data_IF_130895325556
#
_entry.id   IF_130895325556
#
_cell.length_a   1.000
_cell.length_b   1.000
_cell.length_c   1.000
_cell.angle_alpha   90.00
_cell.angle_beta   90.00
_cell.angle_gamma   90.00
#
_symmetry.space_group_name_H-M   'P 1'
#
loop_
_entity.id
_entity.type
_entity.pdbx_description
1 polymer ?
#
# COMPACT_ATOMS: atom_id res chain seq x y z
N UNK A 1 -6.54 3.71 6.08
CA UNK A 1 -7.26 4.30 5.62
C UNK A 1 -7.48 3.81 4.12
N UNK A 2 -8.31 3.87 3.27
CA UNK A 2 -8.00 4.08 1.71
C UNK A 2 -9.53 5.16 1.18
N UNK A 3 -9.00 6.00 0.29
CA UNK A 3 -10.20 7.24 -0.02
C UNK A 3 -10.51 6.32 -1.20
N UNK A 4 -11.98 6.20 -1.62
CA UNK A 4 -12.27 5.47 -3.18
C UNK A 4 -12.68 7.01 -3.50
N UNK A 5 -12.60 7.68 -4.60
CA UNK A 5 -13.19 8.85 -5.67
C UNK A 5 -14.50 7.70 -6.04
N UNK A 6 -15.68 8.16 -6.09
CA UNK A 6 -17.11 7.97 -6.17
C UNK A 6 -17.93 8.68 -7.28
N UNK A 7 -17.94 10.14 -7.48
CA UNK A 7 -17.38 11.06 -8.30
C UNK A 7 -16.74 12.09 -8.42
N UNK A 8 -16.00 12.08 -9.50
CA UNK A 8 -14.79 12.70 -10.12
C UNK A 8 -15.50 14.71 -10.24
N UNK A 9 -16.24 14.74 -10.71
CA UNK A 9 -16.85 16.05 -10.68
C UNK A 9 -16.73 16.79 -9.81
N UNK A 10 -17.17 15.95 -8.56
CA UNK A 10 -17.63 16.57 -7.16
C UNK A 10 -15.98 16.61 -6.32
N UNK A 11 -14.61 16.54 -7.63
CA UNK A 11 -13.64 16.76 -6.14
C UNK A 11 -12.87 18.04 -6.91
N UNK A 12 -12.26 18.88 -5.91
CA UNK A 12 -11.66 20.09 -5.59
C UNK A 12 -10.32 20.07 -5.17
N UNK A 13 -9.11 20.06 -5.82
CA UNK A 13 -8.05 19.69 -5.52
C UNK A 13 -7.51 20.63 -4.30
N UNK A 14 -8.15 21.89 -4.57
CA UNK A 14 -7.83 23.02 -3.28
C UNK A 14 -8.19 22.19 -2.15
N UNK A 15 -9.47 21.61 -1.90
CA UNK A 15 -9.46 21.29 -0.91
C UNK A 15 -8.41 20.26 -0.12
N UNK A 16 -8.39 20.32 1.53
CA UNK A 16 -8.17 19.66 2.56
C UNK A 16 -9.07 18.76 3.38
N UNK A 17 -9.00 17.58 3.68
CA UNK A 17 -9.95 16.77 4.05
C UNK A 17 -9.16 16.38 5.26
N UNK A 18 -9.69 16.07 6.99
CA UNK A 18 -8.96 15.61 8.10
C UNK A 18 -10.34 14.91 8.17
N UNK A 19 -9.61 13.24 8.58
CA UNK A 19 -10.45 12.42 9.28
C UNK A 19 -9.90 12.42 10.72
N UNK A 20 -10.58 12.76 11.90
CA UNK A 20 -10.64 12.37 13.23
C UNK A 20 -11.15 10.79 14.08
N UNK A 21 -10.24 10.67 14.96
CA UNK A 21 -11.01 9.66 15.51
C UNK A 21 -11.39 9.71 17.04
N UNK A 22 -12.06 8.80 17.66
CA UNK A 22 -13.13 9.22 19.23
C UNK A 22 -13.28 8.14 19.62
N UNK A 23 -12.35 7.48 21.04
CA UNK A 23 -12.44 6.78 21.53
C UNK A 23 -13.04 6.40 22.65
N UNK A 24 -13.12 5.44 23.66
CA UNK A 24 -13.40 5.54 25.08
C UNK A 24 -13.14 6.51 26.30
N UNK A 25 -12.00 6.78 25.88
CA UNK A 25 -10.45 7.14 27.32
C UNK A 25 -11.54 8.65 27.81
N UNK A 26 -12.02 8.25 28.71
CA UNK A 26 -12.68 9.61 29.55
C UNK A 26 -11.66 10.50 30.55
N UNK A 27 -10.95 9.32 31.19
CA UNK A 27 -9.51 10.32 32.18
C UNK A 27 -9.01 9.15 32.58
N UNK A 28 -7.87 8.85 32.15
CA UNK A 28 -6.92 7.65 32.55
C UNK A 28 -7.65 5.93 32.13
N UNK A 29 -6.61 5.50 31.69
CA UNK A 29 -6.76 4.33 30.96
C UNK A 29 -6.52 4.08 29.74
N UNK A 30 -5.11 3.94 28.86
CA UNK A 30 -4.35 3.35 28.39
C UNK A 30 -5.06 1.73 28.01
N UNK A 31 -6.22 1.81 27.59
CA UNK A 31 -6.87 0.99 27.36
C UNK A 31 -8.23 1.47 26.71
N UNK A 32 -8.48 1.96 25.23
CA UNK A 32 -9.20 2.72 24.39
C UNK A 32 -9.61 1.29 23.40
N UNK A 33 -11.06 1.59 22.92
CA UNK A 33 -11.49 1.01 21.75
C UNK A 33 -11.93 2.67 20.94
N UNK A 34 -11.91 2.68 19.87
CA UNK A 34 -12.24 3.39 18.81
C UNK A 34 -13.85 3.51 19.06
N UNK A 35 -14.85 4.49 19.08
CA UNK A 35 -15.98 4.58 19.28
C UNK A 35 -16.57 5.11 17.94
N UNK A 36 -15.92 6.32 17.49
CA UNK A 36 -15.96 6.90 16.02
C UNK A 36 -15.26 7.94 15.15
N UNK A 37 -15.27 8.62 14.57
CA UNK A 37 -14.97 9.42 13.37
C UNK A 37 -16.08 10.55 13.32
N UNK A 38 -14.82 11.58 12.59
CA UNK A 38 -15.23 13.23 11.91
C UNK A 38 -14.66 13.17 10.73
N UNK A 39 -15.39 13.64 9.75
CA UNK A 39 -14.64 14.01 8.54
C UNK A 39 -14.72 15.85 8.37
N UNK A 40 -13.78 16.21 8.02
CA UNK A 40 -13.98 17.76 7.66
C UNK A 40 -13.26 18.01 6.48
N UNK A 41 -13.76 19.20 6.08
CA UNK A 41 -13.48 19.87 4.93
C UNK A 41 -12.33 21.02 6.23
N UNK A 42 -10.92 21.05 6.04
CA UNK A 42 -10.40 22.17 6.73
C UNK A 42 -9.83 23.12 5.98
N UNK A 43 -9.98 23.83 4.79
CA UNK A 43 -9.52 24.54 3.95
C UNK A 43 -11.33 25.12 4.35
N UNK A 44 -11.96 24.88 4.13
CA UNK A 44 -13.50 25.55 4.61
C UNK A 44 -14.09 26.02 6.22
N UNK A 45 -13.11 25.14 7.09
CA UNK A 45 -13.49 24.87 8.42
C UNK A 45 -14.64 24.10 8.45
N UNK A 46 -15.31 23.02 7.51
CA UNK A 46 -16.78 22.22 7.68
C UNK A 46 -17.02 21.31 7.97
N UNK A 47 -17.87 20.54 8.53
CA UNK A 47 -17.91 19.04 9.33
C UNK A 47 -18.08 18.85 8.13
N UNK A 48 -17.63 17.82 7.37
CA UNK A 48 -18.66 17.22 6.04
C UNK A 48 -19.95 15.81 6.68
N UNK A 49 -19.24 15.65 7.94
CA UNK A 49 -19.70 14.23 8.49
C UNK A 49 -19.45 14.64 9.80
N UNK A 50 -20.69 14.95 10.73
CA UNK A 50 -20.38 14.93 12.15
C UNK A 50 -19.81 13.83 12.95
N UNK A 51 -19.61 14.20 14.16
CA UNK A 51 -19.37 13.15 15.14
C UNK A 51 -19.84 11.95 14.67
N UNK A 52 -19.10 10.80 14.48
CA UNK A 52 -20.45 9.54 14.16
C UNK A 52 -19.95 7.99 14.42
N UNK A 53 -20.38 7.33 14.51
CA UNK A 53 -20.30 5.66 15.30
C UNK A 53 -19.41 5.29 14.23
N UNK A 54 -18.08 4.59 14.36
CA UNK A 54 -17.50 3.99 13.50
C UNK A 54 -18.01 2.93 12.96
N UNK A 55 -17.14 2.75 10.99
CA UNK A 55 -18.31 2.04 10.11
C UNK A 55 -16.66 1.61 9.48
N UNK A 56 -16.63 0.77 8.61
CA UNK A 56 -15.96 0.17 7.61
C UNK A 56 -15.56 1.47 6.37
N UNK A 57 -17.20 1.45 6.05
CA UNK A 57 -17.14 2.59 4.73
C UNK A 57 -17.88 3.67 5.38
N UNK A 58 -17.41 5.02 5.20
CA UNK A 58 -18.40 6.64 5.03
C UNK A 58 -19.47 6.72 3.79
N UNK A 59 -20.30 7.36 4.75
CA UNK A 59 -21.28 8.15 3.70
C UNK A 59 -20.04 8.86 2.63
N UNK A 60 -21.12 9.04 1.12
CA UNK A 60 -20.07 9.86 0.46
C UNK A 60 -20.12 11.16 0.70
N UNK A 61 -19.34 11.72 0.79
CA UNK A 61 -18.61 13.56 0.84
C UNK A 61 -18.11 13.77 0.12
N UNK A 62 -18.30 15.04 -0.63
CA UNK A 62 -17.37 15.99 -1.72
C UNK A 62 -16.54 15.07 -2.44
N UNK A 63 -17.93 13.92 -3.10
CA UNK A 63 -17.57 13.18 -4.04
C UNK A 63 -16.48 11.74 -4.20
N UNK A 64 -16.18 11.33 -2.52
CA UNK A 64 -15.03 10.14 -2.63
C UNK A 64 -15.81 9.57 -0.90
N UNK A 65 -15.67 8.83 -0.75
CA UNK A 65 -16.11 7.30 0.43
C UNK A 65 -15.05 6.96 0.71
N UNK A 66 -14.48 6.99 2.17
CA UNK A 66 -13.25 6.51 2.87
C UNK A 66 -13.85 5.63 3.63
N UNK A 67 -12.75 4.10 3.50
CA UNK A 67 -12.98 3.15 3.98
C UNK A 67 -11.69 3.05 5.06
N UNK A 68 -12.16 2.82 6.54
CA UNK A 68 -11.82 2.97 7.90
C UNK A 68 -11.52 0.91 7.96
N UNK A 69 -10.11 0.39 8.32
CA UNK A 69 -9.74 -0.60 8.50
C UNK A 69 -9.70 -0.13 10.21
N UNK A 70 -10.08 -0.54 11.01
CA UNK A 70 -9.32 0.02 11.94
C UNK A 70 -9.49 -1.59 12.93
N UNK A 71 -8.13 -1.47 12.89
CA UNK A 71 -7.81 -2.89 13.99
C UNK A 71 -8.21 -2.99 15.31
N UNK A 72 -8.41 -4.41 15.58
CA UNK A 72 -8.45 -4.63 16.70
C UNK A 72 -6.94 -4.61 17.86
N UNK A 73 -7.16 -4.86 19.21
CA UNK A 73 -5.32 -4.47 20.02
C UNK A 73 -5.20 -6.33 19.44
N UNK A 74 -4.38 -7.04 18.58
CA UNK A 74 -4.00 -7.99 18.88
C UNK A 74 -2.42 -7.70 18.39
N UNK A 75 -1.24 -9.40 18.53
CA UNK A 75 -0.12 -9.45 18.54
C UNK A 75 0.09 -9.20 16.69
N UNK A 76 0.93 -7.99 16.72
CA UNK A 76 1.26 -8.21 15.11
C UNK A 76 2.38 -9.06 14.55
N UNK A 77 1.76 -10.53 13.91
CA UNK A 77 2.74 -11.34 13.43
C UNK A 77 3.74 -10.99 12.82
N UNK A 78 3.80 -9.50 12.28
CA UNK A 78 5.10 -8.98 11.32
C UNK A 78 5.80 -8.53 12.32
N UNK A 79 5.43 -8.10 13.16
CA UNK A 79 6.56 -7.29 14.40
C UNK A 79 7.17 -8.06 15.63
N UNK A 80 6.98 -9.16 15.38
CA UNK A 80 6.83 -10.35 16.58
C UNK A 80 8.06 -11.45 16.61
N UNK A 81 8.89 -11.56 17.86
CA UNK A 81 9.68 -12.73 17.85
C UNK A 81 11.32 -11.38 18.37
N UNK A 82 12.47 -12.13 18.01
CA UNK A 82 13.40 -11.94 17.86
C UNK A 82 13.36 -10.69 16.71
N UNK A 83 14.45 -9.77 16.56
CA UNK A 83 14.60 -8.77 15.98
C UNK A 83 15.93 -8.31 16.07
N UNK A 84 16.05 -9.12 14.48
CA UNK A 84 17.20 -8.36 13.71
C UNK A 84 17.20 -7.36 12.56
N UNK A 85 18.44 -7.23 11.84
CA UNK A 85 18.41 -6.09 10.72
C UNK A 85 18.03 -6.81 9.56
N UNK A 86 17.68 -6.40 8.13
CA UNK A 86 17.93 -6.53 6.77
C UNK A 86 18.93 -5.98 6.70
N UNK A 87 19.22 -5.87 4.72
CA UNK A 87 20.33 -5.49 4.37
C UNK A 87 20.11 -4.06 4.35
N UNK A 88 18.60 -3.34 4.76
CA UNK A 88 18.66 -1.62 4.68
C UNK A 88 18.86 -1.20 6.52
N UNK A 89 19.23 -1.90 6.61
CA UNK A 89 19.94 -1.78 8.55
C UNK A 89 18.33 -1.29 9.36
N UNK A 90 17.45 -1.68 8.42
CA UNK A 90 15.83 -1.97 8.80
C UNK A 90 15.58 -2.95 10.18
N UNK A 91 15.00 -2.88 11.01
CA UNK A 91 14.31 -3.74 11.56
C UNK A 91 13.22 -4.87 11.32
N UNK A 92 13.64 -6.43 11.16
CA UNK A 92 13.07 -7.54 11.26
C UNK A 92 13.02 -8.09 12.33
N UNK A 93 11.69 -8.93 12.19
CA UNK A 93 11.42 -9.74 13.14
C UNK A 93 11.32 -11.11 12.97
N UNK A 94 11.77 -12.15 13.70
CA UNK A 94 11.23 -13.29 13.63
C UNK A 94 11.48 -14.24 14.81
N UNK A 95 10.32 -15.48 14.61
CA UNK A 95 10.24 -16.16 15.98
C UNK A 95 11.59 -17.35 16.01
N UNK A 96 12.21 -17.20 14.51
CA UNK A 96 13.19 -18.48 13.91
C UNK A 96 14.69 -17.53 13.92
N UNK A 97 15.69 -17.27 14.54
CA UNK A 97 16.23 -16.12 14.69
C UNK A 97 17.70 -16.39 13.55
N UNK A 98 17.53 -17.69 13.60
CA UNK A 98 18.53 -18.40 12.48
C UNK A 98 18.26 -17.91 10.87
N UNK A 99 17.11 -17.21 11.05
CA UNK A 99 17.04 -16.43 9.42
C UNK A 99 17.50 -14.92 9.56
N UNK A 100 17.55 -14.38 10.70
CA UNK A 100 18.49 -13.00 11.02
C UNK A 100 19.72 -12.93 10.99
N UNK A 101 19.89 -11.59 10.10
CA UNK A 101 21.26 -11.21 10.23
C UNK A 101 21.89 -10.90 11.88
N UNK A 102 23.38 -10.64 12.37
CA UNK A 102 23.69 -10.87 13.65
C UNK A 102 23.14 -11.34 14.42
N UNK A 103 22.58 -12.56 14.19
CA UNK A 103 22.35 -13.60 15.05
C UNK A 103 22.82 -14.91 15.12
N UNK A 104 23.24 -14.74 16.58
CA UNK A 104 24.23 -16.01 16.80
C UNK A 104 23.37 -17.06 17.03
N UNK A 105 22.55 -16.83 18.74
CA UNK A 105 21.34 -17.84 18.81
C UNK A 105 20.38 -19.09 17.89
N UNK A 106 20.13 -19.98 18.61
CA UNK A 106 19.16 -21.11 18.63
C UNK A 106 17.53 -21.20 19.01
N UNK A 107 17.89 -20.39 19.68
CA UNK A 107 16.76 -20.04 20.65
C UNK A 107 15.25 -19.65 19.65
N UNK A 108 14.44 -20.37 19.55
CA UNK A 108 13.13 -20.26 19.36
C UNK A 108 12.38 -19.80 19.68
N UNK A 109 11.39 -18.85 19.93
CA UNK A 109 10.26 -17.47 21.18
C UNK A 109 8.95 -17.90 20.20
N UNK A 110 8.08 -18.86 21.53
CA UNK A 110 6.98 -18.53 21.49
C UNK A 110 6.34 -17.73 22.38
N UNK A 111 5.59 -16.73 21.58
CA UNK A 111 4.81 -15.58 22.63
C UNK A 111 3.45 -15.81 22.41
N UNK A 112 2.76 -16.19 23.31
CA UNK A 112 1.13 -16.27 23.71
C UNK A 112 0.54 -14.82 24.15
N UNK A 113 -0.64 -14.83 24.13
CA UNK A 113 -1.31 -13.73 24.88
C UNK A 113 -1.83 -14.56 26.35
N UNK A 114 -2.07 -13.86 27.55
CA UNK A 114 -2.32 -14.37 28.91
C UNK A 114 -3.82 -14.61 28.50
N UNK A 115 -4.58 -15.77 28.59
CA UNK A 115 -6.05 -15.51 28.58
C UNK A 115 -6.61 -15.54 29.90
N UNK A 116 -5.98 -15.53 30.85
CA UNK A 116 -6.69 -15.55 31.94
C UNK A 116 -7.94 -14.42 32.20
N UNK A 117 -8.72 -14.62 32.96
CA UNK A 117 -9.75 -13.63 33.46
C UNK A 117 -9.64 -11.82 33.68
N UNK A 118 -8.55 -11.78 34.24
CA UNK A 118 -8.15 -11.00 34.83
C UNK A 118 -7.17 -10.30 33.66
N UNK A 119 -7.15 -10.40 32.62
CA UNK A 119 -6.19 -9.96 31.35
C UNK A 119 -7.25 -8.98 30.88
N UNK A 120 -6.71 -7.86 30.55
CA UNK A 120 -6.97 -6.79 29.52
C UNK A 120 -6.32 -6.80 28.83
N UNK A 121 -6.20 -6.68 27.01
CA UNK A 121 -5.81 -6.47 26.06
C UNK A 121 -5.29 -4.87 25.49
N UNK A 122 -4.31 -4.17 25.91
CA UNK A 122 -3.60 -2.98 25.69
C UNK A 122 -2.71 -2.63 24.48
N UNK A 123 -2.80 -1.53 23.80
CA UNK A 123 -2.24 -1.54 22.18
C UNK A 123 -0.99 -1.50 22.22
N UNK A 124 -0.02 -1.71 23.53
CA UNK A 124 1.59 -1.12 24.19
C UNK A 124 2.34 -2.45 23.79
N UNK A 125 3.34 -1.85 23.18
CA UNK A 125 4.51 -2.69 22.42
C UNK A 125 5.60 -3.19 23.63
N UNK A 126 6.06 -3.98 23.62
CA UNK A 126 7.10 -4.58 24.52
C UNK A 126 8.07 -5.46 23.89
N UNK A 127 9.31 -4.95 24.54
CA UNK A 127 10.86 -5.83 24.61
C UNK A 127 11.27 -6.64 25.27
N UNK A 128 11.47 -7.81 25.36
CA UNK A 128 12.77 -8.36 26.12
C UNK A 128 14.39 -8.69 25.68
N UNK A 129 15.21 -8.03 26.63
CA UNK A 129 16.25 -7.80 25.71
C UNK A 129 17.46 -8.45 26.79
N UNK A 130 17.86 -9.75 26.22
CA UNK A 130 19.19 -10.28 26.99
C UNK A 130 20.11 -8.90 27.51
N UNK A 131 20.67 -9.13 28.55
CA UNK A 131 22.27 -8.60 28.94
C UNK A 131 23.03 -8.73 29.77
N UNK A 132 23.68 -8.25 30.03
CA UNK A 132 25.02 -8.58 31.32
C UNK A 132 24.55 -8.19 32.82
N UNK A 133 23.50 -7.00 32.64
CA UNK A 133 23.12 -6.71 34.15
C UNK A 133 22.01 -7.79 34.13
N UNK A 134 21.90 -8.46 35.63
CA UNK A 134 21.11 -8.70 35.97
C UNK A 134 19.95 -8.55 37.01
N UNK A 135 18.46 -8.99 36.60
CA UNK A 135 17.27 -8.50 36.64
C UNK A 135 17.13 -9.42 37.58
N UNK A 136 16.54 -9.11 38.45
CA UNK A 136 15.70 -9.91 39.66
C UNK A 136 14.19 -9.72 39.63
N UNK A 137 13.49 -10.76 39.44
CA UNK A 137 12.68 -11.03 39.57
C UNK A 137 11.47 -10.67 40.70
N UNK A 138 10.08 -10.15 40.66
CA UNK A 138 9.37 -9.66 41.68
C UNK A 138 9.83 -10.33 42.75
N UNK A 139 9.62 -10.28 43.91
CA UNK A 139 9.18 -10.88 45.22
C UNK A 139 7.87 -11.08 45.51
N UNK A 140 6.99 -11.20 44.77
CA UNK A 140 5.42 -11.58 45.05
C UNK A 140 5.04 -13.18 44.67
N UNK A 141 4.03 -13.60 45.79
CA UNK A 141 3.79 -15.03 45.91
C UNK A 141 2.53 -15.12 44.43
N UNK A 142 2.76 -15.90 43.90
CA UNK A 142 1.87 -16.28 42.70
C UNK A 142 2.29 -17.50 42.57
N UNK A 143 1.26 -18.39 42.52
CA UNK A 143 1.03 -19.93 42.52
C UNK A 143 1.93 -20.01 41.05
N UNK A 144 2.44 -21.57 41.24
CA UNK A 144 3.40 -22.21 40.50
C UNK A 144 4.32 -21.05 39.26
N UNK A 145 4.44 -20.19 40.55
CA UNK A 145 6.10 -18.91 40.14
C UNK A 145 6.98 -19.30 40.87
N UNK A 146 7.91 -18.89 40.12
CA UNK A 146 9.09 -18.86 41.42
C UNK A 146 9.06 -16.94 41.79
N UNK A 147 9.77 -16.83 42.72
CA UNK A 147 10.60 -15.31 43.31
C UNK A 147 11.69 -14.88 43.39
N UNK A 148 11.97 -13.77 43.23
CA UNK A 148 13.20 -13.46 43.38
C UNK A 148 14.34 -13.84 42.70
N UNK A 149 14.15 -14.57 41.69
CA UNK A 149 15.29 -14.77 40.53
C UNK A 149 15.76 -13.85 39.81
N UNK A 150 17.25 -14.12 39.64
CA UNK A 150 18.15 -13.58 39.03
C UNK A 150 17.93 -13.88 37.05
N UNK A 151 17.99 -13.05 36.50
CA UNK A 151 17.74 -13.73 35.15
C UNK A 151 18.70 -12.47 34.59
N UNK A 152 18.93 -13.13 33.22
CA UNK A 152 20.01 -12.24 32.19
C UNK A 152 19.23 -11.49 31.03
N UNK A 153 17.91 -11.13 31.28
CA UNK A 153 17.02 -10.44 30.41
C UNK A 153 15.88 -9.42 31.02
N UNK A 154 16.11 -8.04 30.42
CA UNK A 154 15.20 -7.05 31.20
C UNK A 154 13.90 -6.61 30.15
N UNK A 155 12.89 -6.30 30.87
CA UNK A 155 11.64 -5.92 29.92
C UNK A 155 11.09 -4.94 29.54
N UNK A 156 11.05 -3.88 28.74
CA UNK A 156 10.65 -2.96 28.52
C UNK A 156 9.42 -2.87 27.99
N UNK A 157 8.29 -1.61 28.12
CA UNK A 157 7.50 -0.68 27.67
C UNK A 157 7.90 0.20 26.72
N UNK A 158 7.75 -0.44 25.42
CA UNK A 158 8.61 0.66 24.19
C UNK A 158 7.39 1.51 24.04
N UNK A 159 6.25 1.27 24.44
CA UNK A 159 5.15 2.48 23.89
C UNK A 159 4.58 4.14 25.57
N UNK A 160 5.18 3.34 26.59
CA UNK A 160 5.51 4.39 27.97
C UNK A 160 6.76 4.44 28.09
N UNK A 161 7.97 4.15 27.45
CA UNK A 161 9.06 4.10 27.75
C UNK A 161 9.07 4.19 29.20
N UNK A 162 8.76 2.86 29.94
CA UNK A 162 8.81 2.26 31.22
C UNK A 162 9.36 0.65 31.29
N UNK A 163 9.89 0.71 32.67
CA UNK A 163 9.97 -0.80 32.52
C UNK A 163 9.66 -2.05 33.15
N UNK A 164 9.33 -2.67 32.52
CA UNK A 164 8.68 -4.03 33.09
C UNK A 164 8.77 -5.04 33.70
N UNK A 165 7.72 -5.96 34.44
CA UNK A 165 8.12 -7.24 35.39
C UNK A 165 7.82 -8.32 34.50
N UNK A 166 9.29 -9.22 34.41
CA UNK A 166 9.20 -10.53 34.08
C UNK A 166 8.95 -11.33 35.19
N UNK A 167 7.83 -12.43 35.21
CA UNK A 167 8.00 -13.52 36.36
C UNK A 167 8.20 -14.57 35.83
N UNK A 168 8.77 -16.36 36.12
CA UNK A 168 9.01 -16.71 35.54
C UNK A 168 8.17 -18.23 36.30
N UNK A 169 7.33 -18.71 35.18
CA UNK A 169 5.84 -20.00 35.56
C UNK A 169 7.20 -21.02 35.77
N UNK A 170 7.23 -21.80 36.82
CA UNK A 170 7.84 -22.91 36.77
C UNK A 170 7.31 -23.83 36.73
N UNK A 171 7.22 -24.55 35.71
CA UNK A 171 6.09 -25.57 34.15
C UNK A 171 6.94 -26.92 34.96
N UNK A 172 7.92 -27.17 35.19
CA UNK A 172 8.38 -28.70 35.84
C UNK A 172 8.66 -28.68 37.23
N UNK A 173 8.06 -27.41 38.37
CA UNK A 173 8.24 -27.74 39.82
C UNK A 173 9.18 -27.83 40.28
N UNK A 174 10.21 -27.83 39.60
CA UNK A 174 12.01 -27.79 39.99
C UNK A 174 12.41 -26.89 40.94
N UNK A 175 11.85 -25.57 41.41
CA UNK A 175 12.46 -25.03 41.91
C UNK A 175 13.71 -23.87 41.57
N UNK A 176 13.97 -24.37 40.12
CA UNK A 176 15.27 -23.56 39.32
C UNK A 176 14.54 -22.72 37.99
N UNK A 177 15.19 -22.03 37.32
CA UNK A 177 15.02 -21.51 36.05
C UNK A 177 15.77 -22.21 35.04
N UNK A 178 14.70 -22.89 34.43
CA UNK A 178 14.97 -23.49 33.05
C UNK A 178 14.40 -22.91 31.89
N UNK A 179 15.14 -22.25 30.87
CA UNK A 179 15.00 -21.34 29.62
C UNK A 179 14.08 -22.18 28.51
N UNK A 180 14.36 -23.07 28.87
CA UNK A 180 13.86 -24.36 27.98
C UNK A 180 12.41 -24.90 28.06
N UNK A 181 12.10 -25.03 29.48
CA UNK A 181 11.29 -25.82 30.27
C UNK A 181 10.33 -24.78 30.26
N UNK A 182 10.63 -24.01 31.19
CA UNK A 182 9.69 -22.38 32.30
C UNK A 182 9.44 -21.47 31.05
N UNK A 183 8.06 -20.88 31.37
CA UNK A 183 7.58 -19.89 31.07
C UNK A 183 7.77 -18.31 31.53
N UNK A 184 8.28 -17.52 30.58
CA UNK A 184 8.45 -16.14 30.78
C UNK A 184 7.13 -15.38 31.00
N UNK A 185 7.18 -14.47 31.52
CA UNK A 185 5.81 -14.12 31.95
C UNK A 185 5.89 -12.21 31.68
N UNK A 186 5.75 -11.53 30.54
CA UNK A 186 5.93 -9.93 30.53
C UNK A 186 4.87 -9.45 31.10
N UNK A 187 4.99 -8.43 32.33
CA UNK A 187 4.18 -7.50 32.24
C UNK A 187 3.82 -5.97 33.04
N UNK A 188 3.61 -5.44 33.08
CA UNK A 188 3.73 -3.62 33.76
C UNK A 188 3.73 -3.78 35.27
N UNK A 189 4.28 -3.19 35.35
CA UNK A 189 4.34 -3.08 36.95
C UNK A 189 3.39 -2.38 37.97
N UNK A 190 2.66 -2.97 38.82
CA UNK A 190 1.20 -2.65 39.76
C UNK A 190 0.90 -2.54 39.66
N UNK A 191 -0.55 -3.38 39.07
CA UNK A 191 -2.02 -3.26 39.12
C UNK A 191 -2.51 -4.36 39.64
N UNK A 192 -3.42 -3.82 40.47
CA UNK A 192 -4.76 -4.98 41.08
C UNK A 192 -5.39 -5.64 39.90
N UNK A 193 -4.98 -5.02 38.66
CA UNK A 193 -5.57 -5.56 36.77
C UNK A 193 -4.20 -5.65 36.32
N UNK A 194 -4.16 -7.57 36.10
CA UNK A 194 -3.06 -7.31 35.11
C UNK A 194 -2.77 -7.36 33.71
N UNK A 195 -2.12 -5.82 33.25
CA UNK A 195 -2.31 -5.25 32.18
C UNK A 195 -1.21 -6.05 31.50
N UNK A 196 -1.66 -6.55 30.17
CA UNK A 196 -0.86 -7.41 29.39
C UNK A 196 0.05 -8.08 29.97
N UNK A 197 -0.45 -9.27 30.03
CA UNK A 197 0.51 -9.95 30.02
C UNK A 197 0.65 -10.73 29.07
N UNK A 198 2.29 -11.19 28.34
CA UNK A 198 2.85 -12.09 27.61
C UNK A 198 3.50 -13.21 28.08
N UNK A 199 3.39 -14.52 27.44
CA UNK A 199 3.78 -15.79 27.93
C UNK A 199 4.91 -16.08 26.84
N UNK A 200 5.69 -15.85 26.87
CA UNK A 200 7.09 -16.36 26.22
C UNK A 200 7.68 -17.70 26.53
N UNK A 201 8.28 -18.83 25.64
CA UNK A 201 8.96 -20.20 25.84
C UNK A 201 10.01 -20.26 24.70
N UNK A 202 11.27 -20.30 25.63
CA UNK A 202 12.51 -20.10 24.55
C UNK A 202 12.69 -21.88 24.09
N UNK A 203 12.77 -22.72 23.22
CA UNK A 203 12.94 -23.61 23.00
C UNK A 203 14.18 -24.09 22.14
N UNK A 204 14.91 -24.87 22.01
CA UNK A 204 16.21 -24.84 21.36
C UNK A 204 16.36 -26.15 20.66
N UNK A 205 17.15 -26.13 19.24
CA UNK A 205 17.31 -27.60 18.79
C UNK A 205 18.83 -27.87 18.83
N UNK A 206 19.45 -29.06 19.11
CA UNK A 206 20.67 -29.49 19.38
C UNK A 206 21.36 -28.71 20.44
N UNK A 207 22.28 -28.60 20.63
CA UNK A 207 23.32 -27.60 21.30
C UNK A 207 22.75 -25.78 21.46
N UNK A 208 22.08 -25.88 23.00
CA UNK A 208 21.74 -24.53 22.88
C UNK A 208 22.64 -23.56 22.95
N UNK A 209 22.57 -22.53 22.13
CA UNK A 209 23.21 -21.07 21.74
C UNK A 209 22.51 -19.87 22.76
N UNK A 210 23.05 -19.73 23.82
CA UNK A 210 22.22 -18.63 24.52
C UNK A 210 22.45 -17.32 24.04
N UNK A 211 21.46 -16.38 23.45
CA UNK A 211 21.42 -15.06 22.97
C UNK A 211 22.44 -14.49 23.78
N UNK A 212 23.18 -13.53 22.61
CA UNK A 212 24.03 -12.48 23.54
C UNK A 212 23.24 -11.27 24.29
N UNK A 213 24.47 -10.31 25.17
CA UNK A 213 23.49 -9.31 25.28
C UNK A 213 23.35 -8.14 24.13
N UNK A 214 22.03 -7.61 24.23
CA UNK A 214 21.90 -6.68 23.20
C UNK A 214 20.45 -7.52 21.97
N UNK A 215 21.03 -8.80 22.53
CA UNK A 215 19.61 -9.48 21.83
C UNK A 215 18.14 -9.69 22.51
N UNK A 216 17.30 -8.71 21.35
CA UNK A 216 15.86 -8.44 21.82
C UNK A 216 14.49 -9.26 20.90
N UNK A 217 13.85 -9.86 21.92
CA UNK A 217 12.64 -10.19 22.06
C UNK A 217 11.84 -9.13 21.80
N UNK A 218 11.27 -8.81 20.34
CA UNK A 218 9.94 -7.53 20.21
C UNK A 218 8.78 -8.27 20.26
N UNK A 219 7.79 -7.17 21.05
CA UNK A 219 6.01 -7.56 21.10
C UNK A 219 5.35 -6.29 20.24
N UNK A 220 5.23 -6.28 19.35
CA UNK A 220 4.38 -5.75 18.24
C UNK A 220 3.42 -5.91 18.87
N UNK A 221 2.24 -5.20 18.49
CA UNK A 221 0.57 -5.17 18.73
C UNK A 221 0.40 -4.44 17.77
N UNK A 222 -1.15 -4.36 16.99
CA UNK A 222 -1.83 -3.47 16.09
C UNK A 222 -2.53 -2.94 17.03
N UNK A 223 -2.90 -2.16 16.51
CA UNK A 223 -3.47 -0.62 17.34
C UNK A 223 -4.45 0.31 16.53
N UNK A 224 -5.77 -0.12 17.79
CA UNK A 224 -7.35 0.80 17.15
C UNK A 224 -6.87 2.15 17.16
N UNK A 225 -7.46 3.07 16.17
CA UNK A 225 -7.33 5.12 16.27
C UNK A 225 -7.76 5.25 17.30
N UNK A 226 -6.99 5.85 17.92
CA UNK A 226 -6.80 6.53 19.56
C UNK A 226 -7.72 8.10 18.83
N UNK A 227 -7.93 9.11 19.65
CA UNK A 227 -8.07 10.22 19.58
C UNK A 227 -7.58 11.10 19.10
N UNK A 228 -6.05 10.64 19.36
CA UNK A 228 -4.76 11.48 19.14
C UNK A 228 -4.50 10.96 17.33
N UNK A 229 -5.38 10.20 17.38
CA UNK A 229 -4.72 9.84 15.42
C UNK A 229 -5.37 10.62 14.36
N UNK A 230 -4.95 11.40 13.08
CA UNK A 230 -5.82 11.52 12.14
C UNK A 230 -4.98 11.66 10.99
N UNK A 231 -6.05 11.50 9.71
CA UNK A 231 -5.29 11.48 8.63
C UNK A 231 -5.40 12.72 8.29
N UNK A 232 -4.69 13.28 7.04
CA UNK A 232 -5.13 14.52 6.25
C UNK A 232 -4.45 14.12 4.59
N UNK A 233 -5.52 14.51 3.62
CA UNK A 233 -5.68 14.47 2.37
C UNK A 233 -6.11 15.35 1.57
N UNK A 234 -5.51 15.58 -0.11
CA UNK A 234 -6.15 16.53 -0.77
C UNK A 234 -6.02 15.24 -2.30
N UNK A 235 -7.60 15.32 -2.88
CA UNK A 235 -7.41 14.76 -3.87
C UNK A 235 -7.29 15.35 -5.16
N UNK A 236 -6.45 15.00 -6.24
CA UNK A 236 -6.51 15.17 -7.61
C UNK A 236 -7.35 14.55 -8.65
N UNK A 237 -8.06 15.67 -9.33
CA UNK A 237 -8.89 14.85 -10.46
C UNK A 237 -7.81 14.92 -11.72
N UNK A 238 -8.31 13.69 -12.09
CA UNK A 238 -7.72 13.11 -13.49
C UNK A 238 -7.47 14.74 -14.68
N UNK A 239 -5.88 14.57 -14.32
CA UNK A 239 -5.78 15.64 -15.71
C UNK A 239 -4.85 15.48 -16.47
N UNK A 240 -5.17 15.70 -18.25
CA UNK A 240 -4.38 15.35 -18.77
C UNK A 240 -3.13 16.02 -19.07
N UNK A 241 -2.01 15.84 -18.16
CA UNK A 241 -0.89 16.29 -18.35
C UNK A 241 -0.44 16.76 -19.53
N UNK A 242 -0.52 18.20 -20.12
CA UNK A 242 -0.32 18.32 -21.80
C UNK A 242 1.03 18.37 -21.98
N UNK A 243 2.21 17.79 -21.25
CA UNK A 243 3.40 17.66 -21.13
C UNK A 243 3.84 16.71 -21.68
N UNK A 244 2.75 15.10 -21.39
CA UNK A 244 2.95 13.76 -22.02
C UNK A 244 2.20 13.77 -22.86
N UNK A 245 1.10 14.10 -23.19
CA UNK A 245 0.01 14.56 -24.14
C UNK A 245 0.82 14.86 -25.47
N UNK A 246 1.38 15.84 -25.22
CA UNK A 246 2.32 16.09 -26.31
C UNK A 246 3.47 15.32 -26.59
N UNK A 247 4.12 14.94 -25.83
CA UNK A 247 5.23 13.88 -26.17
C UNK A 247 4.11 12.39 -26.97
N UNK A 248 2.85 12.27 -26.41
CA UNK A 248 2.57 11.21 -27.02
C UNK A 248 1.85 11.48 -28.82
N UNK A 249 1.68 12.94 -28.99
CA UNK A 249 1.39 13.13 -30.47
C UNK A 249 2.39 12.75 -30.67
N UNK A 250 4.02 12.55 -30.97
CA UNK A 250 4.99 11.88 -31.63
C UNK A 250 4.77 11.12 -31.47
N UNK A 251 4.22 9.96 -31.18
CA UNK A 251 4.13 8.46 -30.99
C UNK A 251 2.91 7.93 -32.16
N UNK A 252 2.31 9.21 -33.00
CA UNK A 252 1.24 9.37 -33.78
C UNK A 252 1.70 8.63 -35.51
N UNK A 253 1.29 7.16 -35.70
CA UNK A 253 1.98 6.70 -37.26
C UNK A 253 0.88 6.58 -38.44
N UNK A 254 1.34 5.99 -39.49
CA UNK A 254 0.65 5.49 -40.36
C UNK A 254 0.58 4.23 -40.65
N UNK A 255 0.11 3.19 -40.38
CA UNK A 255 0.81 1.32 -40.92
C UNK A 255 -0.74 1.00 -42.00
N UNK A 256 -0.07 0.05 -42.81
CA UNK A 256 1.38 -0.06 -42.96
C UNK A 256 2.19 1.40 -43.87
N UNK A 257 3.53 1.50 -43.23
CA UNK A 257 4.54 2.74 -43.98
C UNK A 257 5.55 2.10 -44.12
N UNK A 258 5.91 1.64 -45.92
CA UNK A 258 5.43 2.37 -46.67
C UNK A 258 4.16 1.18 -47.50
N UNK A 259 3.40 1.32 -47.23
CA UNK A 259 1.94 1.03 -47.99
C UNK A 259 2.43 0.26 -49.73
N UNK A 260 2.47 -0.96 -50.01
CA UNK A 260 3.21 -1.83 -50.90
C UNK A 260 1.90 -2.39 -51.74
N UNK A 261 1.54 -1.82 -53.00
CA UNK A 261 0.30 -2.13 -53.88
C UNK A 261 1.24 -3.97 -54.67
N UNK A 262 1.20 -4.71 -54.47
CA UNK A 262 1.96 -6.03 -54.55
C UNK A 262 1.43 -6.65 -56.12
N UNK A 263 1.43 -7.26 -56.97
CA UNK A 263 1.04 -7.11 -58.52
C UNK A 263 1.31 -8.58 -58.54
N UNK A 264 -0.01 -9.04 -59.06
CA UNK A 264 -0.65 -9.51 -59.94
C UNK A 264 0.06 -11.19 -59.82
N UNK A 265 0.65 -11.96 -59.32
CA UNK A 265 1.03 -13.57 -58.93
C UNK A 265 0.54 -14.50 -57.67
N UNK A 266 0.16 -13.67 -56.73
CA UNK A 266 -0.81 -14.18 -55.52
C UNK A 266 -2.00 -14.74 -55.95
N UNK A 267 -2.06 -16.00 -54.80
CA UNK A 267 -3.75 -16.51 -55.68
C UNK A 267 -4.51 -15.89 -55.19
N UNK A 268 -5.62 -16.33 -55.70
CA UNK A 268 -7.27 -15.27 -55.63
C UNK A 268 -7.71 -16.63 -54.80
N UNK A 269 -8.08 -15.82 -53.62
CA UNK A 269 -9.00 -16.00 -52.74
C UNK A 269 -10.54 -15.73 -52.99
N UNK A 270 -11.29 -17.08 -52.51
CA UNK A 270 -12.91 -16.79 -53.23
C UNK A 270 -13.68 -16.11 -52.86
N UNK A 271 -12.90 -14.71 -52.84
CA UNK A 271 -14.25 -13.51 -52.05
C UNK A 271 -13.99 -12.69 -53.54
N UNK A 272 -14.88 -12.27 -54.09
CA UNK A 272 -14.80 -11.47 -55.24
C UNK A 272 -14.40 -9.72 -54.84
N UNK A 273 -13.39 -9.30 -55.39
CA UNK A 273 -12.65 -8.16 -55.02
C UNK A 273 -12.13 -7.86 -54.06
N UNK A 274 -11.01 -7.93 -54.04
CA UNK A 274 -9.91 -7.25 -53.39
C UNK A 274 -9.91 -6.81 -52.23
N UNK A 275 -9.66 -7.55 -50.94
CA UNK A 275 -9.44 -6.56 -50.05
C UNK A 275 -9.11 -5.53 -49.98
N UNK A 276 -10.11 -4.55 -49.09
CA UNK A 276 -9.85 -3.01 -49.35
C UNK A 276 -8.90 -2.25 -49.07
N UNK A 277 -7.96 -1.63 -50.11
CA UNK A 277 -7.36 -0.10 -49.95
C UNK A 277 -7.26 0.62 -48.46
N UNK A 278 -7.00 0.32 -47.12
CA UNK A 278 -6.78 0.87 -45.98
C UNK A 278 -5.30 0.94 -45.57
N UNK A 279 -5.12 2.62 -44.55
CA UNK A 279 -4.28 2.51 -44.06
C UNK A 279 -5.06 3.13 -42.77
N UNK A 280 -3.82 2.73 -41.96
CA UNK A 280 -4.69 3.67 -40.25
C UNK A 280 -3.46 4.43 -39.49
N UNK A 281 -4.38 5.25 -39.35
CA UNK A 281 -3.55 6.55 -38.27
C UNK A 281 -3.68 5.66 -36.65
N UNK A 282 -2.73 5.89 -36.02
CA UNK A 282 -2.77 4.57 -35.00
C UNK A 282 -2.38 5.81 -33.83
N UNK A 283 -2.43 5.62 -32.49
CA UNK A 283 -2.29 6.53 -31.53
C UNK A 283 -2.50 7.95 -31.49
N UNK A 284 -3.87 8.17 -32.22
CA UNK A 284 -4.55 9.36 -32.02
C UNK A 284 -5.18 10.06 -30.82
N UNK A 285 -5.15 10.96 -30.49
CA UNK A 285 -6.21 11.56 -29.57
C UNK A 285 -7.69 11.37 -29.49
N UNK A 286 -8.53 11.57 -28.38
CA UNK A 286 -9.59 11.14 -28.08
C UNK A 286 -10.17 11.80 -29.45
N UNK A 287 -9.73 13.28 -29.44
CA UNK A 287 -10.79 14.30 -30.25
C UNK A 287 -9.58 14.44 -30.96
N UNK A 288 -9.39 14.57 -32.48
CA UNK A 288 -8.74 15.18 -33.22
C UNK A 288 -8.99 15.77 -34.77
N UNK A 289 -8.38 16.28 -35.85
CA UNK A 289 -8.51 16.34 -37.04
C UNK A 289 -6.84 16.36 -37.75
N UNK A 290 -7.45 14.92 -38.85
CA UNK A 290 -6.22 14.92 -39.32
C UNK A 290 -6.26 15.19 -41.00
N UNK A 291 -5.44 15.72 -41.29
CA UNK A 291 -5.38 16.13 -42.60
C UNK A 291 -4.38 16.04 -43.36
N UNK A 292 -4.35 15.39 -44.70
CA UNK A 292 -3.56 14.43 -45.87
C UNK A 292 -3.64 15.54 -46.72
N UNK A 293 -1.92 15.59 -47.13
CA UNK A 293 -1.46 16.52 -48.01
C UNK A 293 -0.38 15.97 -49.23
N UNK A 294 0.06 16.40 -50.38
CA UNK A 294 1.12 15.86 -51.22
C UNK A 294 2.05 16.50 -50.91
N UNK A 295 3.05 16.40 -51.54
CA UNK A 295 4.22 16.80 -51.58
C UNK A 295 4.36 18.10 -51.79
N UNK A 296 3.42 18.68 -52.71
CA UNK A 296 2.98 20.04 -53.09
C UNK A 296 2.40 20.93 -52.30
N UNK A 297 1.85 20.15 -51.40
CA UNK A 297 0.98 21.24 -49.86
C UNK A 297 -0.14 21.00 -50.53
N UNK A 298 -0.73 20.23 -50.95
CA UNK A 298 -2.20 20.21 -51.84
C UNK A 298 -3.16 19.66 -51.16
N UNK A 299 -4.22 19.53 -50.58
CA UNK A 299 -4.57 19.11 -49.47
C UNK A 299 -5.89 17.99 -49.96
N UNK A 300 -5.74 16.52 -49.96
CA UNK A 300 -6.20 15.46 -50.03
C UNK A 300 -7.68 14.83 -49.50
N UNK A 301 -7.02 15.23 -48.36
CA UNK A 301 -8.59 14.40 -47.49
C UNK A 301 -8.12 14.81 -45.98
N UNK A 302 -9.58 15.25 -45.58
CA UNK A 302 -9.76 15.38 -44.33
C UNK A 302 -10.64 14.72 -43.56
N UNK A 303 -10.31 13.82 -42.23
CA UNK A 303 -10.70 12.93 -41.13
C UNK A 303 -10.90 13.47 -40.05
N UNK A 304 -12.52 13.77 -39.62
CA UNK A 304 -12.77 14.00 -37.93
C UNK A 304 -12.55 12.83 -37.08
N UNK A 305 -11.58 12.81 -36.42
CA UNK A 305 -11.31 11.68 -35.22
C UNK A 305 -12.46 11.72 -33.63
N UNK A 306 -13.44 11.25 -33.46
CA UNK A 306 -13.76 11.04 -32.35
C UNK A 306 -13.90 9.47 -31.63
N UNK A 307 -13.36 9.49 -30.80
CA UNK A 307 -12.27 7.73 -30.21
C UNK A 307 -13.19 7.85 -29.27
N UNK A 308 -14.42 8.34 -28.76
CA UNK A 308 -15.43 7.48 -27.73
C UNK A 308 -14.75 6.30 -27.31
N UNK A 309 -14.10 6.64 -25.60
CA UNK A 309 -14.39 5.04 -25.14
C UNK A 309 -12.46 5.06 -25.50
N UNK A 310 -11.55 5.59 -25.66
CA UNK A 310 -10.20 5.52 -26.23
C UNK A 310 -9.67 4.76 -27.57
N UNK A 311 -10.74 4.72 -28.39
CA UNK A 311 -10.58 4.60 -29.75
C UNK A 311 -9.49 5.65 -30.37
N UNK A 312 -7.86 5.21 -30.56
CA UNK A 312 -7.01 5.85 -30.73
C UNK A 312 -6.41 5.68 -32.28
N UNK A 313 -7.69 5.62 -33.11
CA UNK A 313 -7.55 4.26 -34.41
C UNK A 313 -8.30 5.57 -35.66
N UNK A 314 -7.45 5.52 -36.45
CA UNK A 314 -8.71 6.37 -37.47
C UNK A 314 -8.42 5.78 -39.12
N UNK A 315 -9.19 4.77 -39.58
CA UNK A 315 -8.89 4.58 -41.36
C UNK A 315 -9.28 5.64 -42.54
N UNK A 316 -7.95 5.19 -43.29
CA UNK A 316 -8.43 6.07 -44.59
C UNK A 316 -7.96 4.82 -46.14
N UNK A 317 -9.27 5.43 -46.68
CA UNK A 317 -9.07 4.42 -47.91
C UNK A 317 -8.68 4.49 -49.14
N UNK A 318 -7.42 5.47 -49.18
CA UNK A 318 -6.18 6.09 -49.95
C UNK A 318 -7.53 6.80 -50.81
N UNK A 319 -8.33 7.80 -50.87
CA UNK A 319 -9.50 8.55 -51.97
C UNK A 319 -9.61 9.52 -51.12
N UNK A 320 -9.16 10.70 -52.08
CA UNK A 320 -9.23 12.02 -52.13
C UNK A 320 -11.12 12.09 -51.61
N UNK A 321 -10.99 13.64 -51.13
CA UNK A 321 -12.12 14.23 -51.01
C UNK A 321 -13.21 13.88 -51.94
N UNK A 322 -12.68 13.90 -53.19
CA UNK A 322 -13.67 13.57 -54.46
C UNK A 322 -13.73 12.40 -54.74
N UNK A 323 -13.57 11.53 -53.88
CA UNK A 323 -13.69 10.21 -54.48
C UNK A 323 -12.56 9.12 -55.35
N UNK A 324 -11.65 10.16 -55.39
CA UNK A 324 -10.97 9.19 -56.76
C UNK A 324 -9.70 9.07 -55.77
N UNK A 325 -8.74 8.01 -56.03
CA UNK A 325 -7.71 7.19 -56.00
C UNK A 325 -6.98 8.00 -55.68
N UNK A 326 -5.79 8.01 -54.77
CA UNK A 326 -4.73 8.64 -55.03
C UNK A 326 -3.66 8.14 -55.79
N UNK A 327 -2.67 9.14 -55.89
CA UNK A 327 -1.18 8.31 -56.76
C UNK A 327 -0.57 7.47 -55.88
N UNK A 328 0.56 7.07 -56.40
CA UNK A 328 1.62 6.45 -55.66
C UNK A 328 2.37 8.12 -55.29
N UNK A 329 3.50 7.48 -54.49
CA UNK A 329 4.28 8.71 -53.87
C UNK A 329 3.86 9.20 -52.15
N UNK A 330 4.73 10.53 -51.88
CA UNK A 330 5.15 10.42 -50.80
C UNK A 330 3.72 11.54 -50.39
N UNK A 331 2.94 11.27 -49.28
CA UNK A 331 2.09 12.03 -48.38
C UNK A 331 2.46 12.68 -47.29
N UNK A 332 1.96 13.81 -46.67
CA UNK A 332 2.45 14.19 -45.46
C UNK A 332 0.67 14.07 -45.04
N UNK A 333 0.75 13.97 -43.62
CA UNK A 333 -0.15 13.88 -42.55
C UNK A 333 -0.16 15.09 -41.44
N UNK A 334 -1.07 15.92 -41.25
CA UNK A 334 -1.16 16.43 -39.65
C UNK A 334 -2.34 16.27 -39.04
N UNK A 335 -1.96 16.23 -37.97
CA UNK A 335 -3.43 15.82 -36.92
C UNK A 335 -2.94 17.14 -35.82
N UNK A 336 -4.48 17.71 -35.95
CA UNK A 336 -4.74 18.56 -34.66
C UNK A 336 -5.06 18.43 -33.92
N UNK A 337 -5.14 18.26 -32.77
CA UNK A 337 -6.13 18.25 -31.28
C UNK A 337 -6.30 19.26 -30.89
N UNK A 338 -6.87 19.88 -30.32
CA UNK A 338 -7.32 21.03 -30.24
C UNK A 338 -7.28 20.95 -28.09
N UNK A 339 -6.73 21.99 -27.63
CA UNK A 339 -6.07 21.68 -26.22
C UNK A 339 -4.64 21.20 -26.05
N UNK A 340 -4.53 20.30 -26.89
CA UNK A 340 -3.06 19.59 -26.89
C UNK A 340 -2.17 19.67 -27.37
N UNK A 341 -2.22 20.27 -28.85
CA UNK A 341 -1.69 20.38 -29.69
C UNK A 341 -1.42 19.76 -31.40
N UNK A 342 -0.42 19.98 -32.27
CA UNK A 342 -0.69 19.53 -33.32
C UNK A 342 0.99 18.94 -33.66
N UNK A 343 1.34 18.07 -34.53
CA UNK A 343 1.79 16.94 -35.39
C UNK A 343 1.87 16.72 -36.46
N UNK A 344 3.18 17.12 -37.70
CA UNK A 344 3.16 16.63 -38.68
C UNK A 344 4.12 15.18 -38.94
N UNK A 345 3.25 13.94 -40.04
CA UNK A 345 4.50 13.16 -40.42
C UNK A 345 4.07 12.61 -41.72
N UNK A 346 4.75 11.78 -42.15
CA UNK A 346 4.92 11.23 -43.51
C UNK A 346 4.24 9.77 -43.51
N UNK A 347 4.28 9.64 -44.60
CA UNK A 347 3.99 8.40 -45.22
C UNK A 347 3.97 7.95 -47.07
N UNK A 348 4.40 6.72 -47.39
CA UNK A 348 4.28 6.60 -48.34
C UNK A 348 4.13 5.49 -49.23
N UNK A 349 3.07 5.73 -50.39
CA UNK A 349 2.62 4.95 -51.08
C UNK A 349 3.03 4.57 -52.23
N UNK A 350 3.84 2.84 -52.69
CA UNK A 350 4.52 2.07 -53.47
C UNK A 350 3.47 1.31 -54.38
N UNK A 351 4.02 0.90 -55.63
CA UNK A 351 3.84 0.08 -56.36
C UNK A 351 4.62 -0.98 -56.58
#
# INVERSE_FOLDING_TARGET
ISVNVVDESAIDPDKVYKVSFFDTTAAFADIYRTTGYKLENVTDNIALIPKSTLVEETPSADGFVIRINNDEVAIDESRVGWQGTNEDDEPVYSRFPGALSGMDTNWFVTIEVDDSPRFVASPYEYSVTFSDEIYTTPDRRLAGHLRAVDLPMVCHNETLDLACDIWVRDVNDNGTVDFHEDLFVVSDPGGFVWRNRYVLGFTAFGESVMPEAGDKVYIGTQRPFSRQDFFQFSLRSAYVDADSARAELDKIAVVPNPYVVAASWERQTQIQGRGPRLIQFIHLPEQCTIQIFTVRGELVRTIEHDGFGGNGSAWWDLQTENGQDVAFGVYFYHVKAEGIGETVGKFALIK
#
